data_IF_801564726561
#
_entry.id   IF_801564726561
#
_cell.length_a   1.000
_cell.length_b   1.000
_cell.length_c   1.000
_cell.angle_alpha   90.00
_cell.angle_beta   90.00
_cell.angle_gamma   90.00
#
_symmetry.space_group_name_H-M   'P 1'
#
loop_
_entity.id
_entity.type
_entity.pdbx_description
1 polymer ?
#
# COMPACT_ATOMS: atom_id res chain seq x y z
N UNK A 1 -11.42 13.07 3.34
CA UNK A 1 -10.29 12.28 3.56
C UNK A 1 -9.78 11.69 2.16
N UNK A 2 -8.45 11.75 2.38
CA UNK A 2 -7.29 11.22 1.31
C UNK A 2 -6.76 9.69 1.57
N UNK A 3 -6.75 8.70 0.49
CA UNK A 3 -5.95 7.33 0.71
C UNK A 3 -5.11 7.54 -0.13
N UNK A 4 -3.56 7.06 -0.31
CA UNK A 4 -2.79 6.81 -1.19
C UNK A 4 -2.66 5.20 -1.32
N UNK A 5 -2.47 4.45 -2.40
CA UNK A 5 -2.58 3.26 -2.85
C UNK A 5 -0.49 3.28 -2.59
N UNK A 6 -0.02 2.51 -2.19
CA UNK A 6 1.52 2.42 -2.50
C UNK A 6 1.48 1.13 -3.19
N UNK A 7 2.86 0.62 -3.41
CA UNK A 7 3.20 -0.86 -3.81
C UNK A 7 4.08 -1.36 -5.13
N UNK A 8 4.66 -1.96 -5.32
CA UNK A 8 5.70 -2.53 -6.41
C UNK A 8 5.16 -2.86 -7.74
N UNK A 9 5.52 -2.26 -8.67
CA UNK A 9 5.30 -2.42 -10.19
C UNK A 9 4.33 -3.68 -10.24
N UNK A 10 3.42 -3.91 -10.84
CA UNK A 10 2.96 -5.26 -11.18
C UNK A 10 2.30 -5.99 -9.95
N UNK A 11 2.04 -5.00 -8.38
CA UNK A 11 0.80 -6.19 -7.63
C UNK A 11 0.12 -6.19 -7.58
N UNK A 12 -0.70 -5.56 -8.75
CA UNK A 12 -1.85 -5.22 -8.96
C UNK A 12 -2.76 -4.33 -8.19
N UNK A 13 -1.76 -3.07 -8.05
CA UNK A 13 -2.49 -1.85 -7.83
C UNK A 13 -3.48 -0.99 -8.46
N UNK A 14 -2.79 -0.79 -9.96
CA UNK A 14 -3.75 -0.36 -11.06
C UNK A 14 -5.15 -0.71 -10.96
N UNK A 15 -5.09 -1.99 -10.73
CA UNK A 15 -6.55 -2.97 -10.84
C UNK A 15 -7.03 -2.84 -9.79
N UNK A 16 -6.56 -2.72 -8.52
CA UNK A 16 -7.34 -2.11 -7.59
C UNK A 16 -7.78 -0.82 -7.23
N UNK A 17 -6.63 -0.15 -7.96
CA UNK A 17 -7.41 1.86 -8.22
C UNK A 17 -8.69 1.91 -8.87
N UNK A 18 -8.93 0.79 -10.02
CA UNK A 18 -9.94 0.77 -11.02
C UNK A 18 -11.00 0.33 -10.57
N UNK A 19 -10.96 -0.90 -9.85
CA UNK A 19 -11.83 -1.22 -8.91
C UNK A 19 -12.44 -0.46 -7.63
N UNK A 20 -11.75 0.44 -6.93
CA UNK A 20 -12.12 1.13 -6.38
C UNK A 20 -12.94 2.69 -6.80
N UNK A 21 -12.61 3.33 -8.20
CA UNK A 21 -12.56 4.18 -8.35
C UNK A 21 -13.85 4.09 -9.63
N UNK A 22 -14.10 3.59 -10.42
CA UNK A 22 -14.69 3.25 -11.60
C UNK A 22 -13.96 3.96 -12.48
N UNK A 23 -15.05 4.81 -12.89
CA UNK A 23 -14.68 6.16 -14.16
C UNK A 23 -14.68 7.15 -13.63
N UNK A 24 -14.86 7.23 -12.14
CA UNK A 24 -14.30 8.34 -11.65
C UNK A 24 -12.92 8.97 -11.15
N UNK A 25 -12.23 8.95 -12.51
CA UNK A 25 -10.45 8.89 -12.33
C UNK A 25 -10.07 10.27 -13.02
N UNK A 26 -8.96 11.20 -12.41
CA UNK A 26 -8.61 12.35 -12.91
C UNK A 26 -6.81 11.66 -13.25
N UNK A 27 -6.37 11.84 -14.90
CA UNK A 27 -5.27 11.88 -14.90
C UNK A 27 -4.29 12.82 -15.17
N UNK A 28 -3.16 13.37 -14.91
CA UNK A 28 -2.35 14.42 -14.95
C UNK A 28 -1.14 14.45 -14.84
N UNK A 29 -0.04 14.90 -15.02
CA UNK A 29 0.97 14.71 -14.69
C UNK A 29 1.37 15.69 -13.03
N UNK A 30 2.49 14.79 -12.36
CA UNK A 30 2.62 15.84 -11.32
C UNK A 30 3.40 17.30 -11.44
N UNK A 31 3.42 17.90 -10.90
CA UNK A 31 3.77 19.73 -11.13
C UNK A 31 5.39 19.54 -11.06
N UNK A 32 6.09 20.16 -12.46
CA UNK A 32 7.41 20.11 -12.85
C UNK A 32 8.01 18.79 -13.01
N UNK A 33 7.62 17.65 -13.48
CA UNK A 33 7.63 16.69 -13.88
C UNK A 33 7.00 15.52 -15.14
N UNK A 34 7.48 14.47 -15.44
CA UNK A 34 7.09 13.91 -16.53
C UNK A 34 5.89 12.50 -15.71
N UNK A 35 6.22 12.57 -14.64
CA UNK A 35 5.35 11.24 -14.10
C UNK A 35 4.06 11.54 -13.63
N UNK A 36 3.11 10.29 -14.09
CA UNK A 36 1.88 10.43 -14.40
C UNK A 36 0.99 10.59 -13.19
N UNK A 37 -0.12 11.24 -12.73
CA UNK A 37 -0.43 11.59 -11.39
C UNK A 37 -2.31 10.86 -11.51
N UNK A 38 -2.43 9.89 -10.99
CA UNK A 38 -3.60 9.47 -11.23
C UNK A 38 -4.73 9.48 -9.63
N UNK A 39 -5.79 9.97 -9.38
CA UNK A 39 -6.72 10.37 -8.65
C UNK A 39 -7.82 9.81 -8.93
N UNK A 40 -8.70 9.38 -8.05
CA UNK A 40 -10.06 8.95 -7.93
C UNK A 40 -10.80 9.32 -7.28
N UNK A 41 -12.36 9.11 -6.80
CA UNK A 41 -13.23 9.21 -6.28
C UNK A 41 -13.92 7.45 -5.88
N UNK A 42 -14.09 7.21 -4.71
CA UNK A 42 -14.76 6.11 -3.84
C UNK A 42 -15.64 6.48 -3.13
N UNK A 43 -16.68 5.72 -3.49
CA UNK A 43 -18.01 5.89 -2.94
C UNK A 43 -18.48 5.02 -2.01
N UNK A 44 -18.60 4.89 -0.62
CA UNK A 44 -18.53 3.53 -0.15
C UNK A 44 -20.15 3.20 0.17
N UNK A 45 -20.57 1.87 -0.04
CA UNK A 45 -22.08 1.50 0.23
C UNK A 45 -22.64 2.53 1.41
N UNK A 46 -21.56 3.29 2.33
CA UNK A 46 -22.31 3.68 4.02
C UNK A 46 -22.39 5.09 3.23
N UNK A 47 -21.81 5.53 2.06
CA UNK A 47 -21.90 6.88 1.79
C UNK A 47 -20.36 8.08 2.04
N UNK A 48 -19.61 7.33 2.39
CA UNK A 48 -18.18 7.77 2.35
C UNK A 48 -17.71 7.83 1.21
N UNK A 49 -17.08 9.25 1.31
CA UNK A 49 -16.39 9.91 0.23
C UNK A 49 -14.71 9.88 0.40
N UNK A 50 -14.19 9.02 -0.34
CA UNK A 50 -12.75 8.91 -0.24
C UNK A 50 -12.46 9.51 -1.65
N UNK A 51 -11.09 10.11 -1.55
CA UNK A 51 -10.07 10.66 -2.57
C UNK A 51 -8.89 9.42 -2.46
N UNK A 52 -8.85 9.15 -3.85
CA UNK A 52 -7.77 7.75 -3.75
C UNK A 52 -6.62 8.45 -4.96
N UNK A 53 -5.30 8.34 -4.60
CA UNK A 53 -4.09 8.77 -5.50
C UNK A 53 -3.57 7.25 -5.60
N UNK A 54 -3.73 7.01 -6.65
CA UNK A 54 -2.81 6.04 -7.26
C UNK A 54 -1.74 5.88 -7.83
N UNK A 55 -0.08 5.83 -6.74
CA UNK A 55 0.63 6.40 -6.53
C UNK A 55 1.53 5.51 -7.63
N UNK A 56 2.94 6.30 -8.29
CA UNK A 56 3.47 5.50 -9.27
C UNK A 56 4.25 4.14 -8.18
N UNK A 57 4.11 2.88 -9.43
CA UNK A 57 4.78 1.38 -8.65
C UNK A 57 6.43 1.98 -7.96
N UNK A 58 6.67 1.61 -7.05
CA UNK A 58 7.83 1.73 -6.64
C UNK A 58 8.80 0.69 -5.81
N UNK A 59 9.81 0.23 -5.79
CA UNK A 59 10.50 -0.72 -5.26
C UNK A 59 10.89 -0.79 -3.87
N UNK A 60 11.23 0.85 -3.33
CA UNK A 60 11.83 1.09 -2.31
C UNK A 60 11.46 2.78 -2.01
N UNK A 61 11.06 3.17 -0.84
CA UNK A 61 11.03 4.59 -0.41
C UNK A 61 13.03 4.86 -0.59
N UNK A 62 13.96 4.43 -0.85
CA UNK A 62 15.28 4.66 -1.47
C UNK A 62 15.34 5.09 -2.58
N UNK A 63 14.70 6.16 -3.33
CA UNK A 63 13.97 6.51 -4.60
C UNK A 63 15.56 6.07 -5.23
N UNK A 64 15.76 5.55 -6.51
CA UNK A 64 16.33 5.49 -7.24
C UNK A 64 15.92 6.02 -8.76
N UNK A 65 15.01 5.95 -9.10
CA UNK A 65 13.76 6.83 -10.14
C UNK A 65 13.30 7.62 -9.93
N UNK A 66 13.17 9.09 -10.76
CA UNK A 66 11.92 10.17 -10.68
C UNK A 66 10.46 9.83 -10.13
N UNK A 67 10.22 8.59 -10.58
CA UNK A 67 8.82 7.86 -9.96
C UNK A 67 8.44 7.63 -8.67
N UNK A 68 10.02 6.44 -8.39
CA UNK A 68 10.15 6.62 -6.91
C UNK A 68 10.14 7.46 -5.82
N UNK A 69 11.23 8.50 -6.71
CA UNK A 69 11.36 9.90 -5.42
C UNK A 69 10.04 10.82 -5.17
N UNK A 70 8.83 10.87 -6.50
CA UNK A 70 7.38 11.56 -6.27
C UNK A 70 6.64 10.46 -5.63
N UNK A 71 6.94 8.89 -5.63
CA UNK A 71 6.15 8.64 -4.28
C UNK A 71 6.98 8.29 -3.11
N UNK A 72 7.54 8.72 -2.99
CA UNK A 72 8.57 9.27 -1.65
C UNK A 72 8.34 10.62 -1.43
N UNK A 73 7.89 11.47 -2.15
CA UNK A 73 8.04 12.82 -1.51
C UNK A 73 6.03 13.24 -1.10
N UNK A 74 5.51 12.33 -1.40
CA UNK A 74 3.74 12.52 -1.22
C UNK A 74 3.86 11.72 -0.18
N UNK A 75 4.56 10.74 -0.41
CA UNK A 75 3.84 9.85 1.42
C UNK A 75 4.47 10.98 1.90
N UNK A 76 5.81 11.39 2.10
CA UNK A 76 6.27 12.38 2.85
C UNK A 76 5.79 13.40 3.64
N UNK A 77 5.06 14.10 2.75
CA UNK A 77 3.64 15.26 2.55
C UNK A 77 5.20 16.74 2.18
N UNK A 78 6.31 16.18 1.37
CA UNK A 78 7.31 17.16 0.93
C UNK A 78 7.02 17.44 -0.54
N UNK A 79 6.14 16.87 -1.23
CA UNK A 79 5.92 16.90 -2.61
C UNK A 79 4.99 18.31 -2.90
N UNK A 80 5.70 19.39 -3.26
CA UNK A 80 4.85 20.77 -3.46
C UNK A 80 3.58 20.77 -4.01
N UNK A 81 2.03 21.26 -4.13
CA UNK A 81 1.29 21.00 -4.28
C UNK A 81 0.38 19.90 -4.17
N UNK A 82 0.85 18.99 -3.10
CA UNK A 82 0.43 17.57 -2.48
C UNK A 82 -0.01 17.74 -1.01
N UNK A 83 -1.12 17.55 -0.42
CA UNK A 83 -0.78 17.29 0.91
C UNK A 83 -0.83 15.70 1.18
N UNK A 84 -0.41 15.71 2.25
CA UNK A 84 0.14 14.38 2.60
C UNK A 84 -1.25 13.23 2.68
N UNK A 85 -1.33 11.99 2.22
CA UNK A 85 -2.59 11.28 2.45
C UNK A 85 -2.67 10.75 3.91
N UNK A 86 -3.87 11.15 4.10
CA UNK A 86 -4.96 10.61 5.62
C UNK A 86 -4.43 9.27 5.94
N UNK A 87 -4.15 8.27 4.88
CA UNK A 87 -3.99 6.52 5.07
C UNK A 87 -3.35 6.11 3.96
N UNK A 88 -2.14 5.43 4.33
CA UNK A 88 -1.47 4.78 3.09
C UNK A 88 -2.10 3.09 3.06
N UNK A 89 -2.81 3.15 1.78
CA UNK A 89 -2.96 1.57 1.69
C UNK A 89 -1.82 0.99 0.89
N UNK A 90 -1.28 0.17 1.75
CA UNK A 90 0.20 -0.90 1.18
C UNK A 90 -0.76 -1.59 0.09
N UNK A 91 -0.50 -2.03 -1.25
CA UNK A 91 -0.77 -2.55 -2.03
C UNK A 91 0.08 -4.05 -2.07
N UNK A 92 0.11 -5.57 -1.59
CA UNK A 92 1.15 -6.46 -1.81
C UNK A 92 0.54 -7.56 -2.77
N UNK A 93 1.19 -7.97 -3.06
CA UNK A 93 1.19 -9.19 -3.94
C UNK A 93 1.52 -10.35 -3.17
N UNK A 94 0.22 -11.46 -2.90
CA UNK A 94 0.02 -12.23 -1.90
C UNK A 94 1.20 -13.24 -2.72
N UNK A 95 1.36 -13.93 -3.60
CA UNK A 95 2.43 -14.61 -4.40
C UNK A 95 3.85 -14.13 -3.66
N UNK A 96 4.24 -13.17 -4.00
CA UNK A 96 5.79 -12.37 -4.00
C UNK A 96 5.68 -11.75 -2.64
N UNK A 97 5.41 -12.28 -1.28
CA UNK A 97 5.08 -11.39 -0.06
C UNK A 97 6.04 -10.44 0.55
N UNK A 98 7.57 -11.36 -0.05
CA UNK A 98 8.75 -11.11 0.42
C UNK A 98 8.73 -9.59 0.11
N UNK A 99 8.62 -9.53 -1.42
CA UNK A 99 8.72 -8.03 -1.58
C UNK A 99 7.85 -7.05 -1.44
N UNK A 100 6.72 -7.12 -0.96
CA UNK A 100 5.69 -6.50 -0.74
C UNK A 100 5.89 -5.96 1.09
N UNK A 101 6.45 -6.98 1.75
CA UNK A 101 6.36 -6.55 3.16
C UNK A 101 7.84 -5.85 3.66
N UNK A 102 8.96 -5.95 2.33
CA UNK A 102 9.90 -4.64 2.63
C UNK A 102 9.78 -3.23 2.44
N UNK A 103 8.53 -3.27 1.68
CA UNK A 103 7.82 -1.73 1.49
C UNK A 103 7.06 -1.54 2.72
N UNK A 104 6.20 -2.20 3.02
CA UNK A 104 5.68 -2.13 4.24
C UNK A 104 6.23 -1.60 5.82
N UNK A 105 7.25 -2.31 5.67
CA UNK A 105 8.30 -2.01 7.09
C UNK A 105 9.07 -0.51 6.53
N UNK A 106 9.26 -0.38 5.33
CA UNK A 106 9.95 1.46 4.71
C UNK A 106 8.89 1.77 5.44
N UNK A 107 7.98 2.11 5.30
CA UNK A 107 6.62 2.86 4.87
C UNK A 107 6.46 3.09 6.21
N UNK A 108 6.04 1.74 6.86
CA UNK A 108 5.93 1.97 8.16
C UNK A 108 6.45 2.85 9.30
N UNK A 109 7.97 2.90 9.46
CA UNK A 109 9.16 3.57 10.11
C UNK A 109 8.59 5.31 9.98
N UNK A 110 7.70 5.68 8.76
CA UNK A 110 7.14 7.23 8.81
C UNK A 110 6.29 7.63 9.70
N UNK A 111 5.80 6.43 10.63
CA UNK A 111 4.34 6.62 11.55
C UNK A 111 3.15 7.55 10.46
N UNK A 112 2.80 7.21 9.63
CA UNK A 112 1.82 7.03 9.29
C UNK A 112 0.65 6.17 9.29
N UNK A 113 -0.96 6.55 9.62
CA UNK A 113 -1.87 5.33 9.40
C UNK A 113 -1.41 4.09 8.40
N UNK A 114 -1.95 3.15 8.16
CA UNK A 114 -1.34 2.32 7.10
C UNK A 114 -2.11 0.97 7.32
N UNK A 115 -2.63 0.73 6.32
CA UNK A 115 -3.27 -0.63 6.34
C UNK A 115 -2.85 -1.80 4.51
N UNK A 116 -2.26 -2.80 5.12
CA UNK A 116 -2.26 -3.39 3.59
C UNK A 116 -2.96 -4.24 3.18
N UNK A 117 -3.35 -4.15 1.28
CA UNK A 117 -3.81 -5.06 0.85
C UNK A 117 -3.39 -6.32 0.32
N UNK A 118 -3.65 -7.14 0.84
CA UNK A 118 -3.16 -8.45 0.72
C UNK A 118 -3.78 -8.95 -1.00
N UNK A 119 -3.11 -8.19 -2.43
CA UNK A 119 -3.80 -8.58 -3.39
C UNK A 119 -3.37 -10.31 -3.77
N UNK A 120 -4.09 -10.67 -5.00
CA UNK A 120 -3.82 -11.50 -5.28
C UNK A 120 -4.27 -12.77 -4.19
N UNK A 121 -4.80 -13.12 -3.35
CA UNK A 121 -5.15 -13.72 -2.49
C UNK A 121 -5.77 -15.40 -2.59
N UNK A 122 -6.48 -15.28 -3.96
CA UNK A 122 -6.66 -16.21 -4.75
C UNK A 122 -6.09 -16.92 -5.22
N UNK A 123 -4.62 -16.55 -5.62
CA UNK A 123 -4.33 -17.22 -6.50
C UNK A 123 -3.11 -18.20 -5.50
N UNK A 124 -2.87 -17.76 -4.56
CA UNK A 124 -2.13 -18.12 -3.02
C UNK A 124 -2.33 -19.62 -2.78
N UNK A 125 -3.90 -19.20 -2.64
CA UNK A 125 -5.12 -20.48 -2.27
C UNK A 125 -5.17 -21.51 -3.22
N UNK A 126 -4.75 -21.11 -4.55
CA UNK A 126 -4.84 -21.78 -5.68
C UNK A 126 -3.75 -22.90 -5.58
N UNK A 127 -2.15 -22.24 -5.33
CA UNK A 127 -1.25 -22.67 -4.96
C UNK A 127 -0.87 -23.68 -3.72
N UNK A 128 -2.24 -23.76 -2.82
CA UNK A 128 -2.03 -24.59 -1.55
C UNK A 128 -0.87 -23.79 -0.51
N UNK A 129 -0.70 -22.23 -0.89
CA UNK A 129 0.04 -21.87 0.30
C UNK A 129 -0.96 -21.25 1.26
N UNK A 130 -0.43 -21.61 2.68
CA UNK A 130 -1.19 -20.94 3.45
C UNK A 130 -0.64 -19.65 4.20
N UNK A 131 -1.44 -18.53 4.63
CA UNK A 131 -0.48 -17.23 4.88
C UNK A 131 -1.65 -17.06 6.41
N UNK A 132 -1.49 -17.25 7.09
CA UNK A 132 -1.61 -16.47 8.61
C UNK A 132 -1.91 -14.97 8.55
N UNK A 133 -3.31 -14.33 8.36
CA UNK A 133 -3.25 -13.09 8.27
C UNK A 133 -3.13 -12.56 9.58
N UNK A 134 -3.94 -13.01 10.82
CA UNK A 134 -3.72 -12.58 12.21
C UNK A 134 -2.55 -12.48 12.80
N UNK A 135 -1.87 -13.29 12.19
CA UNK A 135 -0.14 -13.02 12.85
C UNK A 135 0.54 -11.83 11.90
N UNK A 136 0.47 -11.93 10.56
CA UNK A 136 0.46 -10.84 9.78
C UNK A 136 0.32 -9.45 10.19
N UNK A 137 -1.18 -9.07 10.98
CA UNK A 137 -1.65 -7.82 11.68
C UNK A 137 -0.67 -7.75 12.59
N UNK A 138 -0.49 -8.70 13.65
CA UNK A 138 0.20 -8.88 14.67
C UNK A 138 1.90 -8.54 14.67
N UNK A 139 2.31 -8.76 13.77
CA UNK A 139 3.73 -8.34 13.32
C UNK A 139 4.18 -7.58 12.71
N UNK A 140 3.27 -6.60 11.60
CA UNK A 140 3.09 -5.65 11.31
C UNK A 140 2.81 -5.03 11.68
N UNK A 141 2.05 -4.91 13.04
CA UNK A 141 1.49 -3.66 13.77
C UNK A 141 0.45 -2.69 13.20
N UNK A 142 -0.42 -3.53 11.63
CA UNK A 142 -1.84 -2.79 11.51
C UNK A 142 -2.50 -3.78 10.98
N UNK A 143 -3.43 -3.30 10.01
CA UNK A 143 -4.23 -3.93 9.47
C UNK A 143 -3.81 -4.85 8.11
N UNK A 144 -3.99 -6.35 7.98
CA UNK A 144 -3.97 -6.70 6.75
C UNK A 144 -5.88 -7.57 6.38
N UNK A 145 -6.00 -6.95 5.08
CA UNK A 145 -7.25 -7.08 4.22
C UNK A 145 -6.88 -7.66 3.12
N UNK A 146 -7.92 -8.62 2.58
CA UNK A 146 -7.19 -9.81 1.76
C UNK A 146 -8.64 -9.02 0.39
N UNK A 147 -7.37 -9.12 -0.88
CA UNK A 147 -8.31 -8.40 -1.91
C UNK A 147 -7.75 -9.67 -3.40
N UNK A 148 -8.72 -8.93 -4.07
CA UNK A 148 -8.27 -9.82 -5.73
C UNK A 148 -8.66 -8.20 -6.51
N UNK A 149 -7.76 -7.85 -7.09
CA UNK A 149 -7.97 -6.89 -7.52
C UNK A 149 -8.46 -6.81 -9.05
N UNK A 150 -8.57 -8.08 -9.81
CA UNK A 150 -9.43 -8.51 -10.76
C UNK A 150 -10.57 -9.01 -10.72
N UNK A 151 -11.53 -9.13 -9.39
CA UNK A 151 -12.66 -9.75 -9.62
C UNK A 151 -13.55 -8.70 -8.77
N UNK A 152 -15.04 -8.62 -9.70
CA UNK A 152 -15.72 -7.34 -9.39
C UNK A 152 -15.80 -7.14 -7.92
N UNK A 153 -15.46 -8.31 -7.29
CA UNK A 153 -16.65 -7.76 -5.41
C UNK A 153 -14.84 -7.96 -4.57
N UNK A 154 -13.77 -8.35 -5.28
CA UNK A 154 -12.38 -8.10 -5.04
C UNK A 154 -12.02 -7.05 -3.92
N UNK A 155 -12.35 -5.91 -3.71
CA UNK A 155 -11.95 -4.83 -3.11
C UNK A 155 -12.99 -4.78 -1.58
N UNK A 156 -14.13 -5.70 -1.81
CA UNK A 156 -15.32 -5.52 -0.63
C UNK A 156 -15.06 -5.67 0.60
N UNK A 157 -13.89 -6.23 1.23
CA UNK A 157 -13.12 -6.01 2.42
C UNK A 157 -12.35 -5.07 2.55
N UNK A 158 -11.87 -4.64 1.43
CA UNK A 158 -11.13 -3.23 2.06
C UNK A 158 -11.82 -2.00 2.20
N UNK A 159 -13.34 -1.77 1.00
CA UNK A 159 -14.02 -0.93 1.19
C UNK A 159 -14.82 -0.92 2.86
N UNK A 160 -15.15 -1.77 3.36
CA UNK A 160 -15.72 -2.40 4.02
C UNK A 160 -14.94 -1.86 5.88
N UNK A 161 -13.56 -2.03 5.49
CA UNK A 161 -12.70 -2.40 6.36
C UNK A 161 -12.79 -0.15 6.44
N UNK A 162 -12.89 0.12 5.60
CA UNK A 162 -12.66 1.84 5.41
C UNK A 162 -13.97 2.42 5.65
N UNK A 163 -14.98 2.22 5.52
CA UNK A 163 -15.89 2.33 6.41
C UNK A 163 -15.87 2.62 7.73
N UNK A 164 -15.32 2.05 8.42
CA UNK A 164 -15.28 2.04 9.67
C UNK A 164 -14.17 2.61 10.32
N UNK A 165 -12.87 3.14 9.18
CA UNK A 165 -11.94 3.71 9.72
C UNK A 165 -12.13 4.87 9.73
N UNK A 166 -11.55 6.07 10.71
CA UNK A 166 -11.57 7.39 10.70
C UNK A 166 -9.99 8.25 11.30
N UNK A 167 -9.72 9.15 10.54
CA UNK A 167 -8.37 9.98 10.48
C UNK A 167 -8.20 9.70 12.08
N UNK A 168 -7.31 9.68 12.88
CA UNK A 168 -6.49 9.95 14.16
C UNK A 168 -6.04 11.67 13.87
N UNK A 169 -6.72 12.29 14.19
CA UNK A 169 -6.53 14.11 13.89
C UNK A 169 -4.95 14.06 14.25
N UNK A 170 -3.95 14.36 13.69
CA UNK A 170 -2.98 14.86 13.89
C UNK A 170 -1.20 14.04 13.66
N UNK A 171 -1.94 12.42 12.98
CA UNK A 171 -0.85 11.99 12.52
C UNK A 171 -0.11 13.08 11.16
N UNK A 172 1.50 13.16 11.06
CA UNK A 172 2.39 14.11 10.52
C UNK A 172 3.78 12.73 9.55
N UNK A 173 3.46 12.68 9.01
CA UNK A 173 4.91 11.66 8.69
C UNK A 173 5.84 12.24 9.39
N UNK A 174 6.81 11.58 9.74
CA UNK A 174 8.29 11.90 10.28
C UNK A 174 8.70 12.21 9.07
N UNK A 175 10.02 12.94 9.06
CA UNK A 175 10.38 13.18 7.83
C UNK A 175 11.75 11.69 7.62
N UNK A 176 11.62 12.13 6.37
CA UNK A 176 11.97 10.75 5.94
C UNK A 176 13.50 10.37 6.04
N UNK A 177 14.31 9.48 6.18
CA UNK A 177 15.33 9.57 5.98
C UNK A 177 16.30 8.36 5.19
N UNK A 178 16.90 8.58 4.51
CA UNK A 178 17.69 7.33 3.54
C UNK A 178 18.37 6.36 4.50
N UNK A 179 17.57 4.86 4.24
CA UNK A 179 18.30 3.88 5.26
C UNK A 179 19.40 3.35 4.94
N UNK A 180 20.33 3.57 5.84
CA UNK A 180 21.84 2.90 5.46
C UNK A 180 21.81 1.50 5.41
N UNK A 181 22.70 1.14 5.03
CA UNK A 181 23.44 -0.69 4.74
C UNK A 181 22.62 -1.61 5.68
N UNK A 182 23.29 -0.83 6.86
CA UNK A 182 22.92 -1.99 8.19
C UNK A 182 21.30 -2.10 8.60
N UNK A 183 20.59 -0.98 7.96
CA UNK A 183 18.96 -0.48 8.08
C UNK A 183 18.64 -1.64 7.51
N UNK A 184 18.81 -1.18 6.02
CA UNK A 184 18.49 -1.88 4.96
C UNK A 184 18.29 -3.82 5.00
N UNK A 185 19.97 -4.46 5.93
CA UNK A 185 19.68 -5.84 6.21
C UNK A 185 18.51 -6.02 7.25
N UNK A 186 18.77 -5.18 8.40
CA UNK A 186 17.87 -5.42 9.50
C UNK A 186 16.32 -5.32 8.79
N UNK A 187 15.64 -4.76 8.10
CA UNK A 187 14.57 -4.89 7.53
C UNK A 187 14.94 -6.10 6.70
N UNK A 188 15.29 -6.94 5.70
CA UNK A 188 15.59 -8.11 4.79
C UNK A 188 15.42 -9.43 6.33
N UNK A 189 15.85 -8.95 7.02
CA UNK A 189 16.50 -10.21 8.28
C UNK A 189 14.95 -10.14 8.96
N UNK A 190 14.31 -8.96 9.28
CA UNK A 190 12.89 -9.36 9.83
C UNK A 190 11.62 -9.53 8.98
N UNK A 191 11.70 -9.24 7.53
CA UNK A 191 10.88 -9.66 6.44
C UNK A 191 11.01 -11.24 6.40
N UNK A 192 12.33 -11.72 6.59
CA UNK A 192 12.08 -13.42 6.83
C UNK A 192 11.98 -13.93 7.99
N UNK A 193 12.03 -13.03 9.26
CA UNK A 193 11.12 -13.59 10.17
C UNK A 193 10.02 -13.47 10.21
N UNK A 194 9.07 -12.73 9.76
CA UNK A 194 7.85 -12.50 9.31
C UNK A 194 7.02 -13.53 8.85
N UNK A 195 7.72 -14.05 7.72
CA UNK A 195 7.49 -14.97 6.16
C UNK A 195 7.56 -16.57 6.75
N UNK A 196 9.01 -16.68 7.98
CA UNK A 196 9.10 -18.05 8.52
C UNK A 196 7.55 -17.90 9.21
N UNK A 197 6.95 -17.33 9.69
CA UNK A 197 6.12 -17.23 11.16
C UNK A 197 4.71 -17.50 10.45
N UNK A 198 4.41 -16.97 9.10
CA UNK A 198 3.10 -16.40 8.85
C UNK A 198 2.80 -17.20 7.28
N UNK A 199 3.70 -17.97 6.98
CA UNK A 199 3.79 -18.64 5.57
C UNK A 199 3.92 -19.94 5.02
N UNK A 200 2.83 -20.88 5.46
CA UNK A 200 2.80 -22.50 5.53
C UNK A 200 2.76 -22.64 3.66
N UNK A 201 3.75 -23.33 3.19
CA UNK A 201 4.19 -23.71 2.15
C UNK A 201 3.29 -25.24 1.92
N UNK A 202 3.02 -26.18 0.95
CA UNK A 202 1.87 -26.77 1.25
C UNK A 202 3.26 -27.92 1.08
N UNK A 203 2.96 -29.56 1.57
CA UNK A 203 3.75 -30.68 1.96
C UNK A 203 3.99 -31.34 0.47
#
# INVERSE_FOLDING_TARGET
MRLALLGHPNCGKTALFNLLTGSRQKVANYAGVTVERKEGVLTSPAGKTVRVLDLPGAYSLNALSADEAVTRDVVTGQRAGEAAPDLLVCVVDATKLQLGLRMVLEARAMGLPMVVAMNMSDAVRRQGIAIDRALLERELRMPVVETVGIRKDGASALVQWLDGWQPAGGAQASAWQPQGPAQVLQTQQEVRRILRLAVREPE
#
